data_IF_037183009196
#
_entry.id   IF_037183009196
#
_cell.length_a   1.000
_cell.length_b   1.000
_cell.length_c   1.000
_cell.angle_alpha   90.00
_cell.angle_beta   90.00
_cell.angle_gamma   90.00
#
_symmetry.space_group_name_H-M   'P 1'
#
loop_
_entity.id
_entity.type
_entity.pdbx_description
1 polymer ?
#
# COMPACT_ATOMS: atom_id res chain seq x y z
N UNK A 1 -58.11 -30.57 -39.72
CA UNK A 1 -58.52 -29.16 -39.63
C UNK A 1 -57.69 -29.04 -38.77
N UNK A 2 -58.04 -27.48 -37.75
CA UNK A 2 -57.25 -27.01 -37.00
C UNK A 2 -57.27 -27.37 -36.12
N UNK A 3 -56.75 -27.55 -34.66
CA UNK A 3 -56.03 -26.78 -33.93
C UNK A 3 -55.49 -26.94 -32.20
N UNK A 4 -54.95 -26.29 -31.55
CA UNK A 4 -54.13 -25.53 -31.08
C UNK A 4 -54.03 -24.46 -29.82
N UNK A 5 -52.61 -24.54 -29.35
CA UNK A 5 -52.83 -23.73 -28.12
C UNK A 5 -52.89 -24.81 -26.90
N UNK A 6 -52.52 -24.70 -25.60
CA UNK A 6 -50.84 -23.86 -24.76
C UNK A 6 -50.97 -22.96 -23.91
N UNK A 7 -51.35 -23.33 -22.85
CA UNK A 7 -51.03 -22.40 -21.34
C UNK A 7 -51.10 -22.96 -20.24
N UNK A 8 -50.22 -23.48 -19.23
CA UNK A 8 -49.52 -21.92 -18.71
C UNK A 8 -49.40 -21.68 -17.12
N UNK A 9 -49.04 -22.54 -16.09
CA UNK A 9 -49.34 -21.90 -14.73
C UNK A 9 -48.21 -21.59 -13.40
N UNK A 10 -48.39 -20.54 -12.58
CA UNK A 10 -46.98 -19.83 -12.09
C UNK A 10 -47.35 -20.30 -10.60
N UNK A 11 -46.56 -19.21 -10.21
CA UNK A 11 -45.66 -19.56 -8.75
C UNK A 11 -46.29 -18.43 -7.73
N UNK A 12 -46.25 -18.83 -6.19
CA UNK A 12 -46.44 -18.03 -5.07
C UNK A 12 -46.74 -19.35 -4.26
N UNK A 13 -45.89 -18.97 -3.11
CA UNK A 13 -45.75 -17.78 -1.66
C UNK A 13 -46.53 -17.51 -0.92
N UNK A 14 -46.35 -17.06 0.61
CA UNK A 14 -45.39 -17.44 1.40
C UNK A 14 -45.74 -18.06 3.19
N UNK A 15 -45.00 -17.89 3.90
CA UNK A 15 -45.30 -18.08 5.27
C UNK A 15 -44.49 -17.31 6.14
N UNK A 16 -44.59 -16.71 7.37
CA UNK A 16 -44.41 -16.30 8.72
C UNK A 16 -43.44 -16.95 9.27
N UNK A 17 -42.83 -15.56 10.05
CA UNK A 17 -41.74 -15.96 11.28
C UNK A 17 -43.14 -15.98 12.53
N UNK A 18 -42.10 -16.37 13.95
CA UNK A 18 -41.67 -15.21 14.65
C UNK A 18 -40.29 -15.48 15.81
N UNK A 19 -40.29 -14.28 16.26
CA UNK A 19 -38.75 -14.14 17.02
C UNK A 19 -39.53 -14.02 18.67
N UNK A 20 -38.34 -13.64 19.19
CA UNK A 20 -38.42 -13.23 20.55
C UNK A 20 -37.21 -13.26 21.33
N UNK A 21 -36.43 -12.51 21.85
CA UNK A 21 -35.22 -11.92 22.44
C UNK A 21 -34.11 -13.21 23.32
N UNK A 22 -32.62 -12.10 23.79
CA UNK A 22 -31.83 -13.18 24.87
C UNK A 22 -30.34 -12.30 25.08
N UNK A 23 -30.19 -11.09 25.55
CA UNK A 23 -28.98 -10.60 25.92
C UNK A 23 -28.80 -10.38 27.29
N UNK A 24 -27.56 -10.55 28.73
CA UNK A 24 -26.56 -9.60 28.64
C UNK A 24 -25.44 -9.55 28.92
N UNK A 25 -24.30 -8.46 28.77
CA UNK A 25 -23.09 -8.41 29.87
C UNK A 25 -21.61 -9.06 29.71
N UNK A 26 -21.19 -8.76 28.75
CA UNK A 26 -19.67 -7.46 28.67
C UNK A 26 -18.57 -8.42 30.18
N UNK A 27 -17.50 -8.29 28.86
CA UNK A 27 -16.15 -8.52 29.33
C UNK A 27 -15.26 -7.66 28.24
N UNK A 28 -14.10 -7.02 28.75
CA UNK A 28 -13.17 -5.68 28.31
C UNK A 28 -12.19 -6.97 27.57
N UNK A 29 -11.23 -6.20 26.68
CA UNK A 29 -10.52 -6.55 25.77
C UNK A 29 -8.75 -7.41 26.27
N UNK A 30 -7.95 -7.89 25.31
CA UNK A 30 -6.80 -8.04 25.66
C UNK A 30 -5.92 -7.84 24.12
N UNK A 31 -4.84 -7.04 24.35
CA UNK A 31 -3.91 -6.85 23.25
C UNK A 31 -3.07 -7.37 22.85
N UNK A 32 -2.73 -7.14 21.38
CA UNK A 32 -2.13 -8.24 20.40
C UNK A 32 -1.73 -8.02 19.12
N UNK A 33 -0.61 -7.38 18.48
CA UNK A 33 -0.23 -6.71 17.18
C UNK A 33 0.58 -7.78 16.66
N UNK A 34 0.35 -7.98 15.38
CA UNK A 34 1.68 -8.82 14.40
C UNK A 34 1.97 -7.58 13.64
N UNK A 35 3.29 -7.40 13.41
CA UNK A 35 4.00 -5.93 12.40
C UNK A 35 4.84 -6.38 10.94
N UNK A 36 3.89 -5.55 10.06
CA UNK A 36 4.26 -6.35 8.73
C UNK A 36 5.30 -5.76 8.52
N UNK A 37 6.53 -6.18 7.71
CA UNK A 37 7.69 -5.77 7.09
C UNK A 37 7.81 -5.14 5.97
N UNK A 38 8.21 -4.02 5.31
CA UNK A 38 7.93 -3.98 3.59
C UNK A 38 9.03 -3.69 3.26
N UNK A 39 9.69 -4.56 2.43
CA UNK A 39 11.08 -4.10 1.62
C UNK A 39 10.99 -2.99 0.32
N UNK A 40 12.10 -2.47 0.52
CA UNK A 40 11.63 -1.02 -0.50
C UNK A 40 11.56 -1.08 -1.88
N UNK A 41 10.74 0.05 -2.54
CA UNK A 41 11.15 -0.01 -3.59
C UNK A 41 12.35 0.79 -4.07
N UNK A 42 12.78 1.14 -5.46
CA UNK A 42 13.89 1.87 -6.00
C UNK A 42 14.34 1.42 -7.65
N UNK A 43 14.09 2.18 -8.27
CA UNK A 43 14.46 3.26 -9.57
C UNK A 43 12.99 4.02 -9.69
N UNK A 44 14.41 4.69 -10.36
CA UNK A 44 13.55 5.88 -11.21
C UNK A 44 14.00 5.86 -12.75
N UNK A 45 13.66 7.15 -13.43
CA UNK A 45 14.27 7.02 -15.02
C UNK A 45 13.93 8.16 -15.64
N UNK A 46 14.63 9.05 -15.62
CA UNK A 46 14.42 10.46 -16.79
C UNK A 46 15.69 9.94 -17.39
N UNK A 47 14.74 9.50 -19.51
CA UNK A 47 14.51 10.17 -20.28
C UNK A 47 15.94 11.29 -20.80
N UNK A 48 16.49 10.65 -22.17
CA UNK A 48 16.95 11.44 -23.12
C UNK A 48 18.42 12.06 -22.74
N UNK A 49 19.56 11.50 -23.44
CA UNK A 49 20.12 12.27 -24.84
C UNK A 49 21.25 11.23 -24.81
N UNK A 50 21.12 10.96 -26.26
CA UNK A 50 23.00 10.64 -26.79
C UNK A 50 22.86 11.71 -27.86
N UNK A 51 24.20 11.51 -28.20
CA UNK A 51 25.22 10.75 -29.11
C UNK A 51 26.85 11.21 -29.34
N UNK A 52 27.60 10.36 -29.12
CA UNK A 52 28.54 10.41 -30.23
C UNK A 52 29.83 10.17 -29.38
N UNK A 53 31.08 9.15 -29.80
CA UNK A 53 32.26 9.66 -30.15
C UNK A 53 33.19 9.61 -29.31
N UNK A 54 34.13 8.20 -28.82
CA UNK A 54 35.74 8.44 -28.98
C UNK A 54 36.49 8.68 -27.80
N UNK A 55 37.64 7.84 -27.77
CA UNK A 55 38.56 7.77 -26.79
C UNK A 55 40.23 8.35 -27.65
N UNK A 56 41.16 8.11 -26.80
CA UNK A 56 41.62 8.92 -25.87
C UNK A 56 43.23 9.70 -26.04
N UNK A 57 43.77 10.46 -24.74
CA UNK A 57 45.24 10.57 -24.32
C UNK A 57 45.73 11.90 -23.27
N UNK A 58 46.19 11.48 -21.75
CA UNK A 58 47.01 11.97 -21.51
C UNK A 58 47.71 13.62 -21.47
N UNK A 59 48.07 14.55 -20.60
CA UNK A 59 48.91 15.44 -19.78
C UNK A 59 49.66 16.56 -20.20
N UNK A 60 49.27 17.28 -18.49
CA UNK A 60 50.12 17.78 -18.03
C UNK A 60 50.84 19.28 -18.73
N UNK A 61 51.14 20.19 -17.42
CA UNK A 61 51.74 21.09 -17.22
C UNK A 61 51.46 22.53 -18.01
N UNK A 62 51.31 23.82 -17.04
CA UNK A 62 52.13 24.55 -16.25
C UNK A 62 52.26 26.08 -16.93
N UNK A 63 52.49 27.46 -16.44
CA UNK A 63 52.75 28.65 -15.96
C UNK A 63 52.44 29.87 -17.81
N UNK A 64 52.41 31.04 -16.88
CA UNK A 64 52.44 32.62 -17.48
C UNK A 64 52.45 32.69 -18.80
N UNK A 65 52.28 34.14 -19.15
CA UNK A 65 52.03 35.56 -17.97
C UNK A 65 51.58 36.20 -18.99
N UNK A 66 51.01 37.39 -18.18
CA UNK A 66 50.98 38.80 -18.29
C UNK A 66 50.19 39.39 -20.00
N UNK A 67 49.74 40.90 -20.20
CA UNK A 67 49.74 41.65 -19.12
C UNK A 67 48.47 42.72 -20.26
N UNK A 68 47.45 43.24 -19.66
CA UNK A 68 47.66 45.11 -20.16
C UNK A 68 46.77 45.77 -18.67
N UNK A 69 46.71 46.89 -18.56
CA UNK A 69 45.89 47.62 -17.52
C UNK A 69 46.06 49.37 -17.91
N UNK A 70 44.40 50.20 -17.85
CA UNK A 70 44.63 51.30 -17.45
C UNK A 70 43.16 51.94 -17.39
N UNK A 71 43.23 52.93 -16.45
CA UNK A 71 43.55 54.27 -16.39
C UNK A 71 43.80 54.87 -14.98
N UNK A 72 44.36 55.94 -14.64
CA UNK A 72 44.76 56.67 -13.41
C UNK A 72 43.60 57.54 -12.91
N UNK A 73 43.48 58.62 -12.33
CA UNK A 73 44.23 58.68 -10.74
C UNK A 73 43.38 59.60 -9.70
N UNK A 74 43.41 60.26 -8.77
CA UNK A 74 44.86 60.04 -7.70
C UNK A 74 44.85 60.14 -5.91
N UNK A 75 45.62 60.61 -5.13
CA UNK A 75 45.49 60.91 -3.97
C UNK A 75 44.76 62.25 -3.25
N UNK A 76 44.73 62.49 -2.46
CA UNK A 76 45.30 61.23 -0.58
C UNK A 76 44.33 62.11 0.08
N UNK A 77 44.76 61.59 1.25
CA UNK A 77 46.03 61.41 2.58
C UNK A 77 45.63 60.88 3.40
N UNK A 78 46.43 61.27 4.84
CA UNK A 78 46.42 60.91 6.06
C UNK A 78 46.97 59.94 7.20
N UNK A 79 46.94 59.76 8.11
CA UNK A 79 48.02 58.09 8.77
C UNK A 79 47.11 57.58 9.91
N UNK A 80 47.48 56.42 10.61
CA UNK A 80 46.47 55.32 10.91
C UNK A 80 46.64 54.98 12.48
N UNK A 81 46.21 54.54 13.20
CA UNK A 81 46.83 53.76 14.19
C UNK A 81 45.98 52.31 15.02
N UNK A 82 47.35 51.10 14.68
CA UNK A 82 46.28 49.48 15.06
C UNK A 82 47.95 48.75 15.41
N UNK A 83 47.09 48.15 16.69
CA UNK A 83 48.77 47.32 17.06
C UNK A 83 48.37 45.67 17.38
N UNK A 84 49.30 45.10 17.34
CA UNK A 84 49.48 43.44 18.03
C UNK A 84 50.33 43.47 18.29
N UNK A 85 50.91 42.37 19.06
CA UNK A 85 51.96 41.41 19.80
C UNK A 85 53.33 41.38 18.74
N UNK A 86 54.61 41.32 19.14
CA UNK A 86 54.44 40.14 20.45
C UNK A 86 56.36 40.70 20.95
N UNK A 87 57.26 39.86 21.76
CA UNK A 87 57.79 39.93 23.31
C UNK A 87 59.11 40.48 23.23
N UNK A 88 59.30 40.02 24.88
CA UNK A 88 60.66 38.91 25.48
C UNK A 88 62.04 40.05 25.52
N UNK A 89 62.48 39.90 26.79
CA UNK A 89 63.60 40.51 27.70
C UNK A 89 63.61 41.49 28.69
N UNK A 90 64.26 41.24 29.51
CA UNK A 90 65.56 40.74 30.35
C UNK A 90 65.48 40.93 31.60
N UNK A 91 66.26 39.57 32.35
CA UNK A 91 67.23 39.72 33.62
C UNK A 91 67.47 41.03 34.59
N UNK A 92 67.30 40.60 35.91
CA UNK A 92 67.86 41.46 36.76
C UNK A 92 67.76 41.41 37.91
N UNK A 93 68.82 40.75 39.40
CA UNK A 93 68.97 40.79 40.90
C UNK A 93 67.69 40.23 41.75
N UNK A 94 68.36 40.21 43.10
CA UNK A 94 67.79 39.51 44.36
C UNK A 94 68.44 40.23 45.65
N UNK A 95 68.27 40.04 46.08
CA UNK A 95 67.85 38.74 47.03
C UNK A 95 66.23 38.97 48.29
N UNK A 96 66.35 37.70 48.84
CA UNK A 96 65.56 37.04 49.88
C UNK A 96 65.12 38.04 51.55
N UNK A 97 63.68 37.81 51.74
CA UNK A 97 63.78 37.33 52.89
C UNK A 97 62.62 36.25 52.88
N UNK A 98 63.21 35.29 53.83
CA UNK A 98 61.48 34.12 54.16
C UNK A 98 61.47 34.26 55.74
N UNK A 99 60.10 33.76 55.64
CA UNK A 99 59.21 33.60 56.61
C UNK A 99 57.57 32.62 56.57
N UNK A 100 57.12 31.48 57.62
CA UNK A 100 56.80 30.67 57.48
C UNK A 100 55.25 30.93 57.63
N UNK A 101 54.38 30.82 56.73
CA UNK A 101 53.23 31.14 57.08
C UNK A 101 51.94 29.81 56.45
N UNK A 102 51.29 29.37 57.33
CA UNK A 102 50.38 27.95 56.86
C UNK A 102 49.26 28.21 55.73
N UNK A 103 49.10 27.17 55.17
CA UNK A 103 48.15 26.98 54.22
C UNK A 103 46.87 26.75 55.28
N UNK A 104 45.98 27.51 55.12
CA UNK A 104 44.47 27.51 55.85
C UNK A 104 43.26 27.34 54.63
N UNK A 105 42.94 26.59 54.67
CA UNK A 105 41.95 26.02 53.69
C UNK A 105 40.29 26.85 54.36
N UNK A 106 40.41 27.82 54.06
CA UNK A 106 38.75 28.27 55.01
C UNK A 106 37.41 27.81 54.02
N UNK A 107 37.10 27.07 54.73
CA UNK A 107 35.64 26.37 54.37
C UNK A 107 34.52 27.88 54.06
N UNK A 108 33.98 28.25 53.67
CA UNK A 108 33.29 28.95 53.40
C UNK A 108 31.91 28.51 53.97
N UNK A 109 31.42 30.05 55.17
CA UNK A 109 29.97 29.35 55.89
C UNK A 109 28.86 28.85 54.49
N UNK A 110 28.56 27.65 55.32
CA UNK A 110 27.43 27.84 54.11
C UNK A 110 26.27 27.92 55.17
N UNK A 111 25.43 29.16 54.47
CA UNK A 111 24.31 29.62 54.89
C UNK A 111 23.14 28.63 55.48
N UNK A 112 22.28 29.07 56.32
CA UNK A 112 21.00 28.42 56.31
C UNK A 112 20.14 28.30 56.05
N UNK A 113 19.78 27.49 55.37
CA UNK A 113 18.89 27.32 53.96
C UNK A 113 17.54 27.61 54.83
N UNK A 114 16.62 28.66 55.12
CA UNK A 114 15.82 29.67 55.30
C UNK A 114 14.01 28.48 55.35
N UNK A 115 14.11 27.45 54.78
CA UNK A 115 13.51 26.35 54.41
C UNK A 115 13.64 25.16 54.79
N UNK A 116 12.78 24.01 55.53
CA UNK A 116 13.41 22.47 56.02
C UNK A 116 13.29 22.02 54.37
N UNK A 117 14.07 21.31 53.84
CA UNK A 117 14.03 20.03 52.85
C UNK A 117 12.62 19.76 52.28
N UNK A 118 12.10 18.96 53.54
CA UNK A 118 10.88 18.95 53.40
C UNK A 118 9.63 19.36 53.26
N UNK A 119 9.63 21.23 53.62
CA UNK A 119 8.93 22.12 53.29
C UNK A 119 8.85 22.12 51.58
N UNK A 120 10.32 21.96 51.21
CA UNK A 120 10.46 22.72 49.90
C UNK A 120 9.87 21.65 49.19
N UNK A 121 10.25 20.60 49.44
CA UNK A 121 9.87 19.15 48.76
C UNK A 121 8.21 18.78 48.46
N UNK A 122 7.47 19.29 49.74
CA UNK A 122 6.29 19.21 50.37
C UNK A 122 5.49 20.32 48.84
N UNK A 123 6.43 21.70 49.29
CA UNK A 123 5.82 23.01 48.37
C UNK A 123 5.70 22.07 47.07
N UNK A 124 7.03 21.63 46.33
CA UNK A 124 7.03 21.04 44.89
C UNK A 124 5.90 19.93 44.97
N UNK A 125 5.79 19.28 45.37
CA UNK A 125 4.23 18.11 45.37
C UNK A 125 3.30 19.02 44.97
N UNK A 126 3.07 19.83 45.62
CA UNK A 126 1.61 20.68 45.57
C UNK A 126 2.08 21.68 44.23
N UNK A 127 3.08 21.83 44.81
CA UNK A 127 3.06 22.98 43.00
C UNK A 127 2.84 21.81 41.74
N UNK A 128 3.45 20.29 41.98
CA UNK A 128 3.13 19.68 40.79
C UNK A 128 1.89 19.19 40.26
N UNK A 129 1.17 19.65 41.38
CA UNK A 129 -0.30 19.21 41.29
C UNK A 129 -1.53 20.61 41.02
N UNK A 130 -0.90 21.52 41.35
CA UNK A 130 -1.62 23.25 40.66
C UNK A 130 -1.99 23.10 39.25
N UNK A 131 -2.86 23.46 39.41
CA UNK A 131 -3.67 23.71 37.77
C UNK A 131 -3.91 24.99 37.38
N UNK A 132 -2.50 25.76 37.46
CA UNK A 132 -3.01 27.46 37.33
C UNK A 132 -1.57 27.19 35.73
N UNK A 133 -2.87 28.10 34.93
CA UNK A 133 -2.34 28.71 33.58
C UNK A 133 -0.75 29.02 33.58
N UNK A 134 -0.33 29.61 34.70
CA UNK A 134 1.15 30.24 34.72
C UNK A 134 2.57 29.27 35.50
N UNK A 135 1.83 28.00 35.77
CA UNK A 135 2.92 26.89 36.43
C UNK A 135 3.64 26.01 35.73
N UNK A 136 5.12 26.46 35.72
CA UNK A 136 5.78 25.96 34.79
C UNK A 136 6.31 24.03 35.39
N UNK A 137 5.69 23.93 36.74
CA UNK A 137 6.29 22.51 37.45
C UNK A 137 4.95 21.74 37.51
N UNK A 138 4.17 21.93 37.05
CA UNK A 138 2.71 21.44 36.99
C UNK A 138 3.13 19.69 36.09
N UNK A 139 2.87 18.33 36.67
CA UNK A 139 3.67 17.84 36.52
C UNK A 139 2.88 16.60 35.50
N UNK A 140 1.24 17.42 35.22
CA UNK A 140 0.14 16.62 34.02
C UNK A 140 0.30 17.48 32.98
N UNK A 141 1.38 17.93 32.46
CA UNK A 141 1.66 18.62 30.95
C UNK A 141 1.98 17.49 29.92
N UNK A 142 1.20 17.08 28.74
CA UNK A 142 1.62 15.86 27.95
C UNK A 142 1.52 16.88 26.08
N UNK A 143 2.60 16.44 25.48
CA UNK A 143 1.76 17.11 23.99
C UNK A 143 1.75 15.36 23.13
N UNK A 144 0.69 15.55 23.01
CA UNK A 144 -0.14 14.44 22.25
C UNK A 144 0.02 15.23 20.80
N UNK A 145 0.59 14.08 19.96
CA UNK A 145 -0.17 13.84 18.53
C UNK A 145 -1.82 14.40 17.87
N UNK A 146 -2.19 15.40 17.06
CA UNK A 146 -3.63 15.64 16.55
C UNK A 146 -3.58 15.39 15.31
N UNK A 147 -4.22 15.01 14.24
CA UNK A 147 -4.34 15.85 12.66
C UNK A 147 -4.78 16.91 13.29
N UNK A 148 -4.15 18.12 12.49
CA UNK A 148 -3.71 19.28 12.66
C UNK A 148 -3.56 19.96 11.37
N UNK A 149 -4.76 20.55 10.47
CA UNK A 149 -4.20 21.41 9.58
C UNK A 149 -3.87 22.46 9.26
N UNK A 150 -2.16 22.44 8.19
CA UNK A 150 -1.48 23.71 8.76
C UNK A 150 -1.41 24.80 8.69
N UNK A 151 -2.83 25.63 8.53
CA UNK A 151 -3.01 26.88 9.08
C UNK A 151 -3.23 26.92 10.70
N UNK A 152 -3.40 25.59 11.18
CA UNK A 152 -3.68 26.09 12.88
C UNK A 152 -2.01 25.49 13.31
N UNK A 153 -1.02 25.73 12.59
CA UNK A 153 -0.12 24.92 13.76
C UNK A 153 0.68 26.40 14.11
N UNK A 154 1.01 25.87 15.65
CA UNK A 154 1.24 26.59 16.34
C UNK A 154 1.76 25.82 17.62
N UNK A 155 2.77 26.80 18.18
CA UNK A 155 3.29 26.54 19.63
C UNK A 155 2.62 26.88 20.67
N UNK A 156 1.53 25.47 21.12
CA UNK A 156 1.22 26.18 22.30
C UNK A 156 1.50 26.69 23.31
N UNK A 157 0.66 27.81 24.10
CA UNK A 157 1.41 28.56 25.28
C UNK A 157 1.74 27.78 26.73
N UNK A 158 2.58 27.84 27.55
CA UNK A 158 2.71 27.26 28.66
C UNK A 158 3.93 26.09 28.71
N UNK A 159 4.00 25.77 27.21
CA UNK A 159 4.80 24.56 27.18
C UNK A 159 6.48 24.92 27.02
N UNK A 160 7.34 24.21 27.47
CA UNK A 160 8.63 24.35 28.03
C UNK A 160 9.58 24.05 26.48
N UNK A 161 10.68 24.63 26.26
CA UNK A 161 10.98 24.58 24.91
C UNK A 161 11.78 23.05 24.86
N UNK A 162 12.40 22.48 26.04
CA UNK A 162 12.42 20.98 26.08
C UNK A 162 11.48 20.07 25.51
N UNK A 163 10.13 20.27 26.39
CA UNK A 163 8.97 19.01 25.67
C UNK A 163 8.75 19.93 24.37
N UNK A 164 8.52 20.62 23.97
CA UNK A 164 8.45 21.32 22.44
C UNK A 164 9.54 20.59 21.62
N UNK A 165 10.57 21.06 21.75
CA UNK A 165 12.26 19.81 21.57
C UNK A 165 11.62 18.35 20.77
N UNK A 166 11.55 17.86 21.94
CA UNK A 166 11.16 16.41 21.92
C UNK A 166 10.16 15.87 21.37
N UNK A 167 8.77 16.30 21.48
CA UNK A 167 7.69 16.07 20.62
C UNK A 167 7.92 16.49 19.34
N UNK A 168 8.90 17.80 18.82
CA UNK A 168 9.25 17.91 16.97
C UNK A 168 9.62 16.96 16.49
N UNK A 169 11.27 16.45 17.71
CA UNK A 169 12.23 15.62 16.92
C UNK A 169 11.33 13.92 17.09
N UNK A 170 10.34 13.63 17.93
CA UNK A 170 9.75 12.96 17.58
C UNK A 170 8.78 12.46 16.73
N UNK A 171 7.98 13.83 15.85
CA UNK A 171 7.66 13.79 14.84
C UNK A 171 8.60 13.98 13.66
N UNK A 172 9.49 14.26 14.18
CA UNK A 172 10.41 14.38 12.68
C UNK A 172 10.89 12.74 12.62
N UNK A 173 10.99 11.96 13.32
CA UNK A 173 11.37 10.76 13.22
C UNK A 173 10.01 9.65 13.00
N UNK A 174 8.97 9.99 12.48
CA UNK A 174 7.75 9.71 12.28
C UNK A 174 7.44 9.22 10.26
N UNK A 175 6.46 8.87 9.86
CA UNK A 175 7.08 8.40 8.42
C UNK A 175 6.47 10.26 7.72
N UNK A 176 6.61 10.23 6.57
CA UNK A 176 6.53 11.91 6.15
C UNK A 176 4.74 11.98 5.79
N UNK A 177 3.83 10.61 5.76
CA UNK A 177 2.53 10.81 5.82
C UNK A 177 2.29 11.21 7.41
N UNK A 178 2.49 10.91 8.57
CA UNK A 178 2.23 11.09 9.81
C UNK A 178 2.93 12.59 9.96
N UNK A 179 4.29 13.13 9.33
CA UNK A 179 4.84 14.61 9.56
C UNK A 179 4.22 15.18 9.12
N UNK A 180 3.58 15.54 7.73
CA UNK A 180 2.89 15.80 6.83
C UNK A 180 0.91 16.04 7.56
N UNK A 181 0.77 15.06 8.07
CA UNK A 181 -0.76 15.14 9.04
C UNK A 181 -1.03 15.80 10.25
N UNK A 182 0.22 15.31 11.35
CA UNK A 182 0.06 15.32 12.58
C UNK A 182 0.92 16.85 12.93
N UNK A 183 0.42 17.21 14.00
CA UNK A 183 1.66 18.86 15.24
C UNK A 183 1.09 18.21 16.60
N UNK A 184 1.55 18.08 17.43
CA UNK A 184 1.80 18.57 19.02
C UNK A 184 0.88 19.37 19.28
N UNK A 185 -0.61 18.82 20.04
CA UNK A 185 -1.27 19.68 21.10
C UNK A 185 -0.72 19.03 22.65
N UNK A 186 -0.90 20.32 23.13
CA UNK A 186 -0.41 20.56 24.55
C UNK A 186 -2.19 20.08 25.04
N UNK A 187 -1.86 18.82 25.92
CA UNK A 187 -3.08 17.98 27.00
C UNK A 187 -2.75 18.49 28.46
N UNK A 188 -3.29 19.32 29.02
CA UNK A 188 -3.12 19.98 30.13
C UNK A 188 -4.03 19.10 31.86
N UNK A 189 -3.50 18.16 32.11
CA UNK A 189 -4.03 17.43 33.26
C UNK A 189 -5.19 16.47 32.84
N UNK A 190 -6.49 16.23 33.52
CA UNK A 190 -6.89 14.73 33.01
C UNK A 190 -8.64 15.55 32.52
N UNK A 191 -8.87 16.98 32.46
CA UNK A 191 -9.70 17.04 31.94
C UNK A 191 -9.49 17.07 30.61
N UNK A 192 -8.20 17.76 30.12
CA UNK A 192 -8.04 17.71 28.78
C UNK A 192 -7.97 16.35 28.10
N UNK A 193 -7.96 15.27 28.76
CA UNK A 193 -7.41 14.02 28.73
C UNK A 193 -8.89 13.24 28.53
N UNK A 194 -9.46 13.41 29.52
CA UNK A 194 -11.19 13.06 28.93
C UNK A 194 -12.32 14.12 28.50
N UNK A 195 -12.19 14.94 27.67
CA UNK A 195 -12.04 15.44 26.79
C UNK A 195 -11.76 15.10 25.57
N UNK A 196 -10.41 14.80 25.35
CA UNK A 196 -9.86 14.01 24.18
C UNK A 196 -11.13 12.44 24.08
N UNK A 197 -10.88 11.39 25.81
CA UNK A 197 -11.68 10.37 25.53
C UNK A 197 -12.79 10.73 24.72
N UNK A 198 -13.78 11.81 25.12
CA UNK A 198 -15.14 11.95 24.13
C UNK A 198 -14.92 12.01 23.03
N UNK A 199 -14.45 12.36 22.40
CA UNK A 199 -13.75 13.08 20.83
C UNK A 199 -13.43 10.94 20.44
N UNK A 200 -12.65 10.81 20.92
CA UNK A 200 -11.90 9.79 20.20
C UNK A 200 -13.50 8.48 20.26
N UNK A 201 -14.35 8.58 21.88
CA UNK A 201 -15.66 8.22 21.36
C UNK A 201 -16.50 8.02 20.31
N UNK A 202 -16.66 9.41 19.95
CA UNK A 202 -17.36 10.09 19.19
C UNK A 202 -17.13 9.89 17.80
N UNK A 203 -15.80 9.46 17.23
CA UNK A 203 -15.44 9.48 16.16
C UNK A 203 -15.44 8.01 15.81
N UNK A 204 -15.20 7.17 17.15
CA UNK A 204 -14.96 5.57 16.53
C UNK A 204 -16.56 5.13 16.39
N UNK A 205 -17.39 6.17 16.86
CA UNK A 205 -19.17 6.05 16.53
C UNK A 205 -19.27 6.41 15.11
N UNK A 206 -18.98 7.36 15.00
CA UNK A 206 -18.57 7.96 13.36
C UNK A 206 -18.03 7.51 12.06
N UNK A 207 -16.76 6.25 12.82
CA UNK A 207 -16.20 5.83 11.86
C UNK A 207 -16.86 4.06 11.59
N UNK A 208 -17.54 3.57 12.93
CA UNK A 208 -18.13 2.47 12.59
C UNK A 208 -19.73 2.76 11.78
N UNK A 209 -19.74 3.81 11.63
CA UNK A 209 -20.86 3.99 10.57
C UNK A 209 -20.42 3.93 9.36
N UNK A 210 -19.70 4.73 9.23
CA UNK A 210 -18.65 5.06 7.55
C UNK A 210 -18.39 3.44 7.25
N UNK A 211 -17.96 2.66 8.28
CA UNK A 211 -17.56 1.40 7.59
C UNK A 211 -18.68 0.55 7.33
N UNK A 212 -19.86 0.68 8.13
CA UNK A 212 -20.98 0.08 8.00
C UNK A 212 -21.61 0.07 7.01
N UNK A 213 -22.04 1.19 6.35
CA UNK A 213 -22.09 2.34 5.05
C UNK A 213 -21.64 1.70 3.86
N UNK A 214 -20.29 1.41 4.12
CA UNK A 214 -19.31 1.04 2.62
C UNK A 214 -19.38 -0.25 2.84
N UNK A 215 -19.61 -1.50 4.03
CA UNK A 215 -20.10 -2.79 3.52
C UNK A 215 -21.25 -3.03 3.06
N UNK A 216 -22.17 -2.26 3.50
CA UNK A 216 -23.63 -2.51 2.64
C UNK A 216 -23.13 -1.96 1.21
N UNK A 217 -22.51 -1.13 0.81
CA UNK A 217 -22.69 -0.69 -0.39
C UNK A 217 -21.68 -2.10 -1.29
N UNK A 218 -20.66 -2.60 -0.59
CA UNK A 218 -19.89 -3.71 -1.22
C UNK A 218 -20.87 -5.09 -0.97
N UNK A 219 -21.62 -4.65 -0.56
CA UNK A 219 -23.07 -6.42 0.00
C UNK A 219 -23.63 -5.97 -1.49
N UNK A 220 -24.07 -5.02 -1.68
CA UNK A 220 -24.77 -4.12 -3.03
C UNK A 220 -24.15 -4.43 -4.14
N UNK A 221 -23.55 -4.28 -4.49
CA UNK A 221 -22.10 -4.35 -5.78
C UNK A 221 -22.04 -5.86 -5.78
N UNK A 222 -21.81 -6.66 -5.01
CA UNK A 222 -21.80 -7.94 -4.59
C UNK A 222 -23.03 -8.90 -5.57
N UNK A 223 -23.98 -8.43 -5.11
CA UNK A 223 -25.29 -9.12 -5.44
C UNK A 223 -25.62 -8.46 -7.14
N UNK A 224 -25.43 -7.33 -7.05
CA UNK A 224 -25.69 -6.93 -8.53
C UNK A 224 -24.26 -7.40 -9.60
N UNK A 225 -23.46 -7.95 -9.08
CA UNK A 225 -21.99 -8.57 -9.62
C UNK A 225 -23.05 -9.98 -9.82
N UNK A 226 -22.97 -10.79 -8.84
CA UNK A 226 -23.95 -11.91 -9.27
C UNK A 226 -24.71 -12.76 -9.41
N UNK A 227 -26.01 -11.82 -9.43
CA UNK A 227 -27.35 -12.01 -10.19
C UNK A 227 -27.88 -11.17 -11.66
N UNK A 228 -27.19 -10.07 -11.71
CA UNK A 228 -27.31 -9.60 -12.90
C UNK A 228 -26.14 -9.92 -13.96
N UNK A 229 -25.40 -9.33 -13.40
CA UNK A 229 -23.76 -9.19 -14.20
C UNK A 229 -23.28 -10.09 -15.10
N UNK A 230 -23.04 -11.52 -14.11
CA UNK A 230 -22.63 -13.09 -14.48
C UNK A 230 -23.91 -13.35 -15.22
N UNK A 231 -24.85 -13.32 -15.26
CA UNK A 231 -25.90 -14.36 -15.82
C UNK A 231 -26.35 -13.46 -16.91
N UNK A 232 -25.72 -11.99 -17.19
CA UNK A 232 -26.14 -11.24 -18.57
C UNK A 232 -24.60 -11.49 -19.54
N UNK A 233 -23.21 -11.82 -18.72
CA UNK A 233 -22.32 -11.87 -19.11
C UNK A 233 -22.68 -13.57 -20.38
N UNK A 234 -23.36 -14.97 -19.44
CA UNK A 234 -23.59 -15.53 -20.03
C UNK A 234 -24.47 -15.68 -20.98
N UNK A 235 -25.33 -15.05 -21.30
CA UNK A 235 -26.22 -14.60 -22.12
C UNK A 235 -25.62 -14.16 -23.02
N UNK A 236 -24.68 -13.05 -22.85
CA UNK A 236 -24.55 -12.24 -24.10
C UNK A 236 -23.80 -13.49 -24.92
N UNK A 237 -22.58 -13.94 -24.24
CA UNK A 237 -22.06 -15.22 -24.76
C UNK A 237 -22.83 -16.12 -25.40
N UNK A 238 -23.92 -16.97 -25.20
CA UNK A 238 -24.75 -17.64 -25.75
C UNK A 238 -25.40 -16.76 -27.26
N UNK A 239 -26.04 -15.64 -26.73
CA UNK A 239 -26.32 -14.82 -27.86
C UNK A 239 -25.06 -14.75 -28.85
N UNK A 240 -23.89 -14.72 -28.21
CA UNK A 240 -22.15 -14.46 -29.69
C UNK A 240 -22.80 -15.73 -30.45
N UNK A 241 -22.12 -17.17 -29.26
CA UNK A 241 -22.73 -18.52 -30.39
C UNK A 241 -23.67 -18.75 -31.00
N UNK A 242 -25.03 -17.79 -31.01
CA UNK A 242 -25.89 -18.16 -31.78
C UNK A 242 -25.90 -16.92 -32.86
N UNK A 243 -24.95 -16.11 -32.60
CA UNK A 243 -25.09 -15.28 -34.34
C UNK A 243 -23.79 -15.62 -35.38
N UNK A 244 -22.79 -16.13 -34.49
CA UNK A 244 -21.80 -16.91 -35.01
C UNK A 244 -21.97 -18.07 -36.12
N UNK A 245 -23.07 -18.81 -35.01
CA UNK A 245 -23.59 -19.79 -36.22
C UNK A 245 -24.34 -19.84 -37.31
N UNK A 246 -25.52 -18.76 -37.21
CA UNK A 246 -26.09 -17.82 -37.86
C UNK A 246 -25.55 -17.24 -39.10
N UNK A 247 -24.47 -16.45 -38.99
CA UNK A 247 -23.13 -15.91 -39.84
C UNK A 247 -22.92 -17.09 -40.42
N UNK A 248 -22.29 -18.11 -40.14
CA UNK A 248 -21.64 -19.02 -40.73
C UNK A 248 -22.60 -20.03 -41.96
N UNK A 249 -24.05 -19.84 -41.17
CA UNK A 249 -25.57 -20.42 -42.07
C UNK A 249 -25.36 -19.78 -43.23
N UNK A 250 -24.84 -17.92 -43.14
CA UNK A 250 -25.72 -17.21 -44.27
C UNK A 250 -24.49 -17.10 -45.02
N UNK A 251 -22.74 -17.28 -44.66
CA UNK A 251 -21.92 -17.16 -45.76
C UNK A 251 -21.99 -18.46 -45.97
N UNK A 252 -22.31 -19.61 -45.71
CA UNK A 252 -22.38 -21.05 -47.00
C UNK A 252 -23.41 -20.63 -47.86
N UNK A 253 -24.53 -20.20 -47.25
CA UNK A 253 -25.33 -19.49 -48.59
C UNK A 253 -25.19 -18.64 -49.50
N UNK A 254 -24.36 -17.94 -49.22
CA UNK A 254 -23.78 -16.72 -50.13
C UNK A 254 -22.64 -17.61 -50.87
N UNK A 255 -21.60 -18.41 -50.79
CA UNK A 255 -20.96 -19.30 -51.35
C UNK A 255 -21.64 -19.97 -52.39
N UNK A 256 -22.75 -20.75 -51.58
CA UNK A 256 -23.62 -21.80 -52.64
C UNK A 256 -24.36 -21.00 -53.50
N UNK A 257 -24.45 -19.45 -53.69
CA UNK A 257 -25.23 -18.69 -54.36
C UNK A 257 -24.32 -18.19 -55.37
N UNK A 258 -23.04 -17.51 -54.88
CA UNK A 258 -21.87 -17.03 -56.01
C UNK A 258 -21.12 -18.39 -56.74
N UNK A 259 -20.89 -19.54 -55.94
CA UNK A 259 -20.54 -20.63 -57.21
C UNK A 259 -21.52 -21.41 -57.71
N UNK A 260 -22.72 -21.65 -57.76
CA UNK A 260 -23.89 -21.41 -58.62
C UNK A 260 -23.31 -20.90 -60.27
N UNK A 261 -22.71 -19.88 -60.66
CA UNK A 261 -22.02 -19.62 -61.87
C UNK A 261 -20.86 -20.84 -62.28
N UNK A 262 -21.33 -22.18 -62.18
CA UNK A 262 -20.82 -22.98 -62.86
C UNK A 262 -19.13 -22.84 -62.57
N UNK A 263 -18.62 -22.60 -61.26
CA UNK A 263 -17.24 -22.49 -60.50
C UNK A 263 -16.72 -24.03 -60.76
N UNK A 264 -16.31 -24.65 -61.80
CA UNK A 264 -15.28 -26.05 -61.88
C UNK A 264 -14.11 -25.64 -62.73
N UNK A 265 -13.24 -26.29 -62.19
CA UNK A 265 -13.04 -26.78 -61.10
C UNK A 265 -13.04 -25.75 -59.65
N UNK A 266 -13.30 -26.88 -58.65
CA UNK A 266 -12.99 -26.47 -57.73
C UNK A 266 -11.58 -25.74 -57.08
N UNK A 267 -11.32 -24.42 -56.11
CA UNK A 267 -10.21 -23.45 -56.09
C UNK A 267 -8.85 -24.66 -55.32
N UNK A 268 -7.84 -24.03 -55.21
CA UNK A 268 -6.94 -25.40 -54.50
C UNK A 268 -7.25 -25.55 -52.93
N UNK A 269 -7.77 -24.45 -52.18
CA UNK A 269 -8.23 -23.71 -51.10
C UNK A 269 -9.30 -24.54 -50.40
N UNK A 270 -10.26 -24.22 -51.67
CA UNK A 270 -11.84 -25.23 -51.42
C UNK A 270 -11.17 -27.20 -51.13
N UNK A 271 -10.56 -27.30 -52.22
CA UNK A 271 -10.00 -29.06 -52.01
C UNK A 271 -9.29 -29.14 -50.86
N UNK A 272 -8.95 -28.39 -49.98
CA UNK A 272 -7.46 -28.52 -48.99
C UNK A 272 -8.54 -28.51 -47.64
N UNK A 273 -9.65 -27.61 -48.05
CA UNK A 273 -10.37 -27.22 -47.03
C UNK A 273 -11.76 -28.68 -46.56
N UNK A 274 -12.19 -29.24 -47.95
CA UNK A 274 -12.67 -30.43 -48.09
C UNK A 274 -11.66 -31.52 -47.63
N UNK A 275 -10.68 -31.78 -47.16
CA UNK A 275 -9.88 -32.61 -46.88
C UNK A 275 -10.12 -32.33 -45.67
N UNK A 276 -9.69 -31.26 -44.86
CA UNK A 276 -9.01 -30.76 -43.44
C UNK A 276 -10.49 -31.19 -42.31
N UNK A 277 -12.04 -30.98 -43.27
CA UNK A 277 -13.04 -31.27 -42.39
C UNK A 277 -12.96 -32.40 -42.76
N UNK A 278 -13.15 -33.20 -43.81
CA UNK A 278 -13.27 -34.67 -43.86
C UNK A 278 -12.19 -35.40 -42.93
N UNK A 279 -10.93 -35.44 -42.44
CA UNK A 279 -10.27 -35.81 -41.30
C UNK A 279 -10.41 -35.16 -39.88
N UNK A 280 -11.16 -34.24 -39.93
CA UNK A 280 -11.71 -34.01 -38.28
C UNK A 280 -13.04 -34.65 -38.41
N UNK A 281 -13.73 -34.85 -39.63
CA UNK A 281 -15.10 -35.99 -39.28
C UNK A 281 -14.59 -37.24 -39.01
N UNK A 282 -13.65 -37.76 -40.06
CA UNK A 282 -13.10 -38.88 -39.70
C UNK A 282 -12.64 -39.36 -38.23
N UNK A 283 -12.03 -38.37 -37.37
CA UNK A 283 -11.50 -38.43 -36.39
C UNK A 283 -13.06 -38.51 -35.20
N UNK A 284 -14.02 -37.58 -35.59
CA UNK A 284 -15.00 -37.10 -34.40
C UNK A 284 -15.96 -38.62 -34.91
N UNK A 285 -16.56 -39.28 -35.68
CA UNK A 285 -17.92 -40.23 -36.64
C UNK A 285 -16.83 -41.41 -37.18
N UNK A 286 -15.59 -41.50 -37.24
CA UNK A 286 -15.31 -42.76 -38.45
C UNK A 286 -14.80 -44.01 -37.20
N UNK A 287 -14.69 -45.12 -37.88
CA UNK A 287 -14.42 -46.46 -37.21
C UNK A 287 -13.28 -46.32 -36.10
N UNK A 288 -12.54 -45.00 -35.93
CA UNK A 288 -11.44 -45.16 -35.39
C UNK A 288 -12.05 -43.89 -33.89
N UNK A 289 -13.42 -43.38 -33.69
CA UNK A 289 -13.93 -41.92 -33.05
C UNK A 289 -13.78 -42.64 -31.59
N UNK A 290 -12.85 -42.77 -30.68
CA UNK A 290 -13.08 -42.57 -29.20
C UNK A 290 -13.59 -41.94 -28.25
N UNK A 291 -13.92 -40.76 -29.02
CA UNK A 291 -13.85 -39.50 -28.01
C UNK A 291 -15.38 -40.11 -27.55
N UNK A 292 -16.54 -40.72 -28.41
CA UNK A 292 -18.28 -40.80 -27.62
C UNK A 292 -18.16 -42.49 -26.76
N UNK A 293 -17.11 -42.93 -27.49
CA UNK A 293 -17.06 -44.39 -26.25
C UNK A 293 -16.31 -43.98 -25.12
N UNK A 294 -15.26 -42.98 -25.02
CA UNK A 294 -14.68 -42.28 -24.09
C UNK A 294 -15.56 -41.57 -22.93
N UNK A 295 -16.55 -41.19 -23.11
CA UNK A 295 -17.36 -40.39 -22.76
C UNK A 295 -18.55 -41.04 -22.16
N UNK A 296 -19.26 -42.02 -23.34
CA UNK A 296 -20.04 -42.59 -22.98
C UNK A 296 -19.48 -43.71 -21.13
N UNK A 297 -17.88 -44.37 -21.79
CA UNK A 297 -17.10 -45.00 -20.02
C UNK A 297 -17.68 -44.34 -18.98
N UNK A 298 -16.59 -42.62 -19.52
CA UNK A 298 -16.89 -41.72 -18.33
C UNK A 298 -18.37 -41.25 -17.70
N UNK A 299 -19.52 -41.52 -17.84
CA UNK A 299 -20.36 -41.09 -18.03
C UNK A 299 -21.08 -42.76 -17.07
N UNK A 300 -20.49 -43.39 -17.49
CA UNK A 300 -20.93 -45.02 -16.70
C UNK A 300 -20.28 -45.15 -15.40
N UNK A 301 -18.89 -44.57 -15.29
CA UNK A 301 -17.79 -44.28 -14.32
C UNK A 301 -18.01 -44.23 -13.31
N UNK A 302 -18.63 -42.60 -13.50
CA UNK A 302 -19.31 -41.60 -12.36
C UNK A 302 -20.51 -41.90 -12.28
N UNK A 303 -21.73 -42.75 -12.99
CA UNK A 303 -22.95 -43.09 -12.16
C UNK A 303 -22.65 -43.75 -11.51
N UNK A 304 -21.57 -45.41 -11.52
CA UNK A 304 -21.31 -46.37 -10.52
C UNK A 304 -20.61 -45.78 -9.18
N UNK A 305 -19.52 -44.63 -9.43
CA UNK A 305 -19.11 -44.25 -8.48
C UNK A 305 -20.27 -43.12 -7.48
N UNK A 306 -20.89 -42.30 -8.02
CA UNK A 306 -22.07 -41.99 -7.50
C UNK A 306 -22.94 -43.18 -6.62
N UNK A 307 -23.64 -44.04 -7.70
CA UNK A 307 -24.38 -45.26 -6.80
C UNK A 307 -23.55 -46.19 -5.91
N UNK A 308 -22.50 -46.56 -6.25
CA UNK A 308 -21.59 -47.13 -4.42
C UNK A 308 -21.55 -45.95 -3.40
N UNK A 309 -21.08 -44.49 -3.91
CA UNK A 309 -20.90 -43.58 -2.89
C UNK A 309 -21.74 -42.91 -2.22
N UNK A 310 -22.85 -43.14 -2.68
CA UNK A 310 -24.07 -42.60 -2.03
C UNK A 310 -24.68 -43.76 -0.78
N UNK A 311 -23.66 -44.69 -0.64
CA UNK A 311 -23.72 -45.60 0.46
C UNK A 311 -22.34 -45.26 1.34
N UNK A 312 -21.67 -44.50 1.11
CA UNK A 312 -20.68 -43.93 1.90
C UNK A 312 -21.30 -42.96 3.32
N UNK A 313 -21.97 -43.86 3.94
CA UNK A 313 -22.82 -43.98 5.00
C UNK A 313 -21.59 -43.37 6.09
N UNK A 314 -21.22 -42.40 6.38
CA UNK A 314 -19.74 -42.14 7.53
C UNK A 314 -18.67 -41.75 6.85
N UNK A 315 -17.93 -41.19 6.21
CA UNK A 315 -16.71 -41.11 6.83
C UNK A 315 -16.11 -41.34 8.24
N UNK A 316 -15.54 -42.74 8.22
CA UNK A 316 -14.58 -42.83 9.58
C UNK A 316 -13.31 -41.92 9.23
N UNK A 317 -13.55 -40.64 9.46
CA UNK A 317 -12.68 -39.27 9.33
C UNK A 317 -12.92 -37.70 8.90
N UNK A 318 -14.60 -37.82 9.68
CA UNK A 318 -15.01 -36.73 10.40
C UNK A 318 -14.22 -35.97 11.57
N UNK A 319 -12.88 -36.36 11.69
CA UNK A 319 -12.25 -35.41 12.25
C UNK A 319 -12.62 -34.20 12.05
N UNK A 320 -12.45 -33.29 13.22
CA UNK A 320 -13.01 -32.04 13.15
C UNK A 320 -11.76 -31.38 13.11
N UNK A 321 -11.78 -30.63 11.80
CA UNK A 321 -10.53 -29.93 11.17
C UNK A 321 -10.77 -28.57 12.06
N UNK A 322 -9.55 -28.19 12.24
CA UNK A 322 -9.15 -27.21 13.08
C UNK A 322 -9.70 -25.84 12.51
N UNK A 323 -10.32 -25.25 13.25
CA UNK A 323 -10.82 -24.11 12.07
C UNK A 323 -9.77 -23.13 12.59
N UNK A 324 -8.83 -22.89 13.51
CA UNK A 324 -7.15 -21.92 13.18
C UNK A 324 -6.37 -22.47 11.65
N UNK A 325 -6.79 -24.07 11.59
CA UNK A 325 -5.53 -24.78 10.32
C UNK A 325 -6.47 -23.99 9.35
N UNK A 326 -7.94 -24.01 9.10
CA UNK A 326 -8.49 -24.47 8.22
C UNK A 326 -8.34 -22.56 7.67
N UNK A 327 -8.38 -21.68 8.39
CA UNK A 327 -8.07 -20.02 7.96
C UNK A 327 -6.80 -19.99 7.97
N UNK A 328 -5.79 -21.17 8.39
CA UNK A 328 -4.11 -20.81 7.97
C UNK A 328 -4.24 -20.94 6.98
N UNK A 329 -4.98 -21.90 6.11
CA UNK A 329 -4.97 -22.94 5.06
C UNK A 329 -5.53 -21.88 4.06
N UNK A 330 -6.33 -20.80 4.04
CA UNK A 330 -7.01 -20.15 3.37
C UNK A 330 -5.85 -18.76 3.38
N UNK A 331 -5.54 -18.62 4.14
CA UNK A 331 -4.58 -17.55 4.30
C UNK A 331 -4.29 -18.21 3.10
N UNK A 332 -3.33 -19.03 3.01
CA UNK A 332 -1.90 -19.12 2.52
C UNK A 332 -2.12 -19.89 0.92
N UNK A 333 -3.53 -20.07 0.54
CA UNK A 333 -4.41 -20.52 -0.53
C UNK A 333 -5.04 -18.94 -1.22
N UNK A 334 -4.93 -17.63 -0.20
CA UNK A 334 -5.19 -16.53 -0.52
C UNK A 334 -3.74 -15.53 -0.99
N UNK A 335 -2.81 -15.65 -0.22
CA UNK A 335 -1.28 -15.68 -0.76
C UNK A 335 -1.08 -16.00 -1.92
N UNK A 336 -1.10 -17.11 -2.13
CA UNK A 336 -0.98 -18.47 -3.50
C UNK A 336 -1.22 -17.80 -4.31
N UNK A 337 -2.71 -17.39 -4.37
CA UNK A 337 -3.56 -17.36 -5.45
C UNK A 337 -3.42 -15.21 -6.01
N UNK A 338 -3.13 -14.89 -5.04
CA UNK A 338 -2.43 -13.45 -5.17
C UNK A 338 -0.96 -13.59 -6.19
N UNK A 339 0.07 -14.18 -5.55
CA UNK A 339 0.78 -14.39 -6.05
C UNK A 339 0.87 -14.62 -7.73
N UNK A 340 0.11 -15.53 -7.86
CA UNK A 340 -0.29 -16.34 -9.29
C UNK A 340 -0.84 -15.50 -10.30
N UNK A 341 -1.80 -14.72 -9.52
CA UNK A 341 -1.97 -13.35 -10.34
C UNK A 341 -1.26 -12.38 -10.96
N UNK A 342 -0.11 -11.79 -9.72
CA UNK A 342 0.96 -11.05 -10.04
C UNK A 342 1.90 -11.75 -10.91
N UNK A 343 2.25 -12.62 -10.93
CA UNK A 343 2.95 -13.80 -12.05
C UNK A 343 2.24 -13.73 -13.41
N UNK A 344 0.80 -13.77 -13.05
CA UNK A 344 0.13 -14.25 -14.85
C UNK A 344 0.17 -12.23 -15.45
N UNK A 345 -0.04 -11.54 -14.41
CA UNK A 345 -0.22 -9.78 -15.06
C UNK A 345 1.79 -9.47 -15.47
N UNK A 346 2.46 -9.92 -14.81
CA UNK A 346 4.00 -10.43 -15.16
C UNK A 346 3.87 -10.88 -16.64
N UNK A 347 3.87 -12.28 -17.27
CA UNK A 347 3.71 -12.68 -18.08
C UNK A 347 2.52 -12.38 -18.87
N UNK A 348 1.72 -11.75 -18.86
CA UNK A 348 0.82 -10.71 -19.87
C UNK A 348 1.63 -9.68 -20.36
N UNK A 349 2.50 -8.51 -19.28
CA UNK A 349 3.39 -8.08 -19.90
C UNK A 349 4.46 -7.98 -20.52
N UNK A 350 5.77 -9.44 -20.55
CA UNK A 350 6.24 -10.12 -20.75
C UNK A 350 5.59 -10.34 -22.48
N UNK A 351 4.68 -11.22 -22.60
CA UNK A 351 4.12 -11.31 -24.42
C UNK A 351 4.04 -10.31 -24.87
N UNK A 352 3.38 -9.29 -24.40
CA UNK A 352 3.53 -7.92 -25.26
C UNK A 352 4.30 -7.43 -25.77
N UNK A 353 6.04 -7.44 -24.58
CA UNK A 353 6.82 -6.62 -24.94
C UNK A 353 7.98 -7.19 -25.55
N UNK A 354 7.32 -8.89 -25.60
CA UNK A 354 8.38 -9.43 -26.73
C UNK A 354 7.63 -9.33 -28.31
N UNK A 355 5.74 -9.23 -28.34
CA UNK A 355 5.10 -8.90 -29.23
C UNK A 355 5.63 -7.87 -30.26
N UNK A 356 5.64 -6.70 -29.76
CA UNK A 356 6.15 -5.61 -29.83
C UNK A 356 7.79 -5.40 -30.09
N UNK A 357 8.93 -6.34 -30.05
CA UNK A 357 9.97 -6.54 -30.25
C UNK A 357 10.03 -7.19 -31.46
N UNK A 358 9.62 -8.67 -31.66
CA UNK A 358 9.01 -9.33 -32.96
C UNK A 358 8.64 -8.67 -34.33
N UNK A 359 7.51 -7.36 -33.84
CA UNK A 359 6.86 -6.14 -35.18
C UNK A 359 8.15 -5.34 -35.03
N UNK A 360 8.62 -4.80 -34.31
CA UNK A 360 10.02 -3.99 -34.63
C UNK A 360 11.34 -4.53 -35.55
N UNK A 361 11.26 -5.91 -35.57
CA UNK A 361 12.75 -6.44 -36.06
C UNK A 361 12.01 -6.71 -37.51
N UNK A 362 10.81 -7.56 -37.25
CA UNK A 362 9.94 -7.22 -38.78
C UNK A 362 10.07 -6.60 -39.45
N UNK A 363 9.89 -4.92 -39.16
CA UNK A 363 9.76 -3.93 -39.99
C UNK A 363 11.25 -3.38 -40.23
N UNK A 364 12.15 -3.55 -39.42
CA UNK A 364 13.51 -3.30 -40.38
C UNK A 364 14.06 -4.61 -41.17
N UNK A 365 13.37 -5.07 -40.96
CA UNK A 365 13.98 -6.49 -42.59
C UNK A 365 12.62 -6.03 -43.69
N UNK A 366 11.63 -5.07 -44.08
CA UNK A 366 11.27 -5.22 -45.22
C UNK A 366 11.41 -3.77 -46.05
N UNK A 367 12.33 -3.06 -45.20
CA UNK A 367 12.98 -1.76 -45.73
C UNK A 367 14.55 -1.88 -46.28
#
# INVERSE_FOLDING_TARGET
>A
MFGGQTSSSAFGTPSSAPALFGTPSNSTPAFGTPSTSSFGTGFGSSLFSTPFSQQPQQQQQQQQQQQTSLFQTPQSSASPFSFSTPPVGSFGQQPNFANNAQLTTQMAPVAPLPFSLADRDLQAIVDAYKEEAGNTKYAFKHLLFSVTEPQYRSKPAGVSDIMWAEAMGKLEGMESTDRERLWPQLVHGFKDLSDRLKLQDEVIVSDAERLRMTQNNVKTLQRHFQADTLPWIERMRQKEQGLQRRLLRVMRILEALEGKGCRLPLMKGEAELAEKLAAITRQLKGSGAELSRRVQNLLTVCRVQHGLGGASVYLPGSTKIHEQSLADMQEVLQQQTEAIARLGNVLKRDIRDVEIIMAEETEMVED
#
